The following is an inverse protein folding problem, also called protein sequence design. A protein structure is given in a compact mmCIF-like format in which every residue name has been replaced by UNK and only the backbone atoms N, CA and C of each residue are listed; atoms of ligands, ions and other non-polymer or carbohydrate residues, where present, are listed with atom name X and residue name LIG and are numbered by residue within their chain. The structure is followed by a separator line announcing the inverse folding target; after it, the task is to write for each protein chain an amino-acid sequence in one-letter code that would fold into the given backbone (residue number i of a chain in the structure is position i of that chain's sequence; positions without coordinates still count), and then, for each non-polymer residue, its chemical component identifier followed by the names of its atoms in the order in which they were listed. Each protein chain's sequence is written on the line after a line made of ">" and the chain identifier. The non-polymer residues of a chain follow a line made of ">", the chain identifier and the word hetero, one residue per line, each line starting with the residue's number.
data_IF_100277584586
#
_entry.id   IF_100277584586
#
_cell.length_a   1.000
_cell.length_b   1.000
_cell.length_c   1.000
_cell.angle_alpha   90.00
_cell.angle_beta   90.00
_cell.angle_gamma   90.00
#
_symmetry.space_group_name_H-M   'P 1'
#
loop_
_entity.id
_entity.type
_entity.pdbx_description
1 polymer ?
#
# COMPACT_ATOMS: atom_id res chain seq x y z
N UNK A 1 -29.21 -6.25 -47.04
CA UNK A 1 -27.85 -6.02 -46.93
C UNK A 1 -27.34 -5.06 -45.74
N UNK A 2 -28.44 -3.98 -45.18
CA UNK A 2 -28.77 -3.55 -43.85
C UNK A 2 -27.66 -3.84 -42.80
N UNK A 3 -28.45 -4.80 -42.58
CA UNK A 3 -28.80 -5.66 -41.30
C UNK A 3 -27.21 -6.37 -40.74
N UNK A 4 -26.13 -6.79 -41.66
CA UNK A 4 -25.12 -7.13 -41.77
C UNK A 4 -24.18 -5.74 -41.29
N UNK A 5 -24.46 -4.71 -41.58
CA UNK A 5 -23.74 -3.64 -40.89
C UNK A 5 -23.80 -3.15 -39.42
N UNK A 6 -24.95 -2.65 -39.45
CA UNK A 6 -25.74 -2.95 -37.96
C UNK A 6 -24.47 -3.96 -37.32
N UNK A 7 -25.33 -4.97 -37.19
CA UNK A 7 -24.61 -5.90 -36.24
C UNK A 7 -22.54 -5.84 -36.14
N UNK A 8 -22.45 -6.09 -37.02
CA UNK A 8 -20.77 -5.53 -37.38
C UNK A 8 -20.19 -4.18 -36.49
N UNK A 9 -21.02 -3.22 -36.87
CA UNK A 9 -20.92 -1.97 -36.13
C UNK A 9 -21.35 -2.15 -34.62
N UNK A 10 -22.05 -2.49 -34.02
CA UNK A 10 -22.59 -3.09 -32.58
C UNK A 10 -21.65 -3.86 -31.55
N UNK A 11 -20.99 -5.03 -32.89
CA UNK A 11 -19.77 -5.65 -31.89
C UNK A 11 -17.98 -4.93 -31.87
N UNK A 12 -18.43 -4.09 -32.95
CA UNK A 12 -16.61 -2.86 -32.87
C UNK A 12 -16.71 -2.33 -31.44
N UNK A 13 -18.05 -1.87 -31.60
CA UNK A 13 -18.14 -0.76 -30.08
C UNK A 13 -18.26 -1.45 -29.06
N UNK A 14 -18.47 -2.67 -28.66
CA UNK A 14 -18.90 -3.49 -27.39
C UNK A 14 -17.53 -3.98 -27.59
N UNK A 15 -16.90 -4.15 -28.42
CA UNK A 15 -15.17 -5.02 -28.13
C UNK A 15 -14.38 -3.53 -27.31
N UNK A 16 -14.47 -1.98 -28.25
CA UNK A 16 -13.86 -0.73 -27.83
C UNK A 16 -13.82 -0.27 -26.87
N UNK A 17 -15.28 -0.37 -25.78
CA UNK A 17 -15.42 -0.05 -24.29
C UNK A 17 -14.97 -0.84 -23.86
N UNK A 18 -13.94 -2.62 -23.55
CA UNK A 18 -13.99 -3.25 -22.72
C UNK A 18 -12.09 -3.12 -22.22
N UNK A 19 -11.91 -2.33 -23.52
CA UNK A 19 -10.14 -2.27 -23.65
C UNK A 19 -9.86 -0.95 -22.56
N UNK A 20 -10.72 0.28 -22.39
CA UNK A 20 -10.20 1.09 -21.00
C UNK A 20 -10.81 0.82 -19.87
N UNK A 21 -11.77 -0.21 -19.98
CA UNK A 21 -12.36 -0.85 -18.50
C UNK A 21 -11.44 -1.63 -17.55
N UNK A 22 -10.79 -2.42 -18.59
CA UNK A 22 -9.74 -3.67 -18.22
C UNK A 22 -8.05 -3.26 -18.15
N UNK A 23 -7.59 -2.17 -18.39
CA UNK A 23 -6.46 -1.13 -18.66
C UNK A 23 -6.58 0.04 -17.65
N UNK A 24 -7.90 0.12 -16.92
CA UNK A 24 -8.24 1.29 -15.87
C UNK A 24 -8.06 0.76 -14.61
N UNK A 25 -7.78 -0.95 -14.56
CA UNK A 25 -7.33 -1.45 -13.28
C UNK A 25 -6.01 -1.08 -13.03
N UNK A 26 -4.93 -0.78 -13.82
CA UNK A 26 -3.68 -0.66 -13.95
C UNK A 26 -3.67 0.24 -13.53
N UNK A 27 -3.46 -0.25 -11.55
CA UNK A 27 -2.86 0.94 -10.68
C UNK A 27 -1.77 1.75 -11.01
N UNK A 28 -1.71 2.87 -10.71
CA UNK A 28 -0.52 3.53 -10.97
C UNK A 28 0.57 3.33 -10.16
N UNK A 29 1.09 2.75 -10.78
CA UNK A 29 1.82 1.58 -10.01
C UNK A 29 3.65 2.47 -9.66
N UNK A 30 3.85 3.47 -8.94
CA UNK A 30 4.85 3.87 -9.13
C UNK A 30 5.37 4.72 -7.57
N UNK A 31 3.99 5.12 -7.05
CA UNK A 31 4.50 6.58 -5.79
C UNK A 31 3.34 5.97 -4.94
N UNK A 32 2.23 4.92 -5.60
CA UNK A 32 0.98 4.94 -4.58
C UNK A 32 1.81 4.27 -2.96
N UNK A 33 2.33 3.27 -3.71
CA UNK A 33 3.01 2.43 -2.58
C UNK A 33 4.17 3.27 -1.63
N UNK A 34 4.54 3.95 -2.41
CA UNK A 34 5.82 4.57 -1.35
C UNK A 34 5.04 6.09 -0.96
N UNK A 35 4.02 6.75 -0.93
CA UNK A 35 3.13 7.38 -0.32
C UNK A 35 2.65 6.74 0.79
N UNK A 36 2.15 5.36 0.51
CA UNK A 36 1.34 4.54 1.31
C UNK A 36 2.84 4.05 2.51
N UNK A 37 3.42 3.51 2.32
CA UNK A 37 4.65 3.13 3.39
C UNK A 37 5.44 4.23 3.72
N UNK A 38 5.65 5.53 3.38
CA UNK A 38 5.89 6.68 4.70
C UNK A 38 4.91 7.03 5.14
N UNK A 39 3.67 7.17 4.81
CA UNK A 39 2.31 7.24 5.65
C UNK A 39 2.40 6.33 7.04
N UNK A 40 2.07 5.06 6.41
CA UNK A 40 2.20 4.40 7.36
C UNK A 40 3.63 4.59 8.64
N UNK A 41 4.53 4.56 8.23
CA UNK A 41 5.78 4.72 8.80
C UNK A 41 5.59 5.73 9.70
N UNK A 42 5.45 6.97 9.15
CA UNK A 42 4.99 8.25 10.13
C UNK A 42 3.66 8.09 11.02
N UNK A 43 2.66 7.08 11.05
CA UNK A 43 1.61 6.87 11.57
C UNK A 43 2.25 6.25 13.17
N UNK A 44 2.82 5.04 12.70
CA UNK A 44 3.46 4.24 13.72
C UNK A 44 4.60 5.14 14.81
N UNK A 45 5.24 6.25 13.96
CA UNK A 45 6.23 6.92 14.69
C UNK A 45 5.54 7.61 15.67
N UNK A 46 4.26 8.23 15.35
CA UNK A 46 2.89 9.04 16.44
C UNK A 46 3.53 8.00 18.23
N UNK A 47 3.18 6.73 17.67
CA UNK A 47 2.83 6.02 18.96
C UNK A 47 4.20 5.43 19.22
N UNK A 48 5.70 5.84 18.66
CA UNK A 48 6.51 5.11 19.21
C UNK A 48 7.83 5.93 19.54
N UNK A 49 7.68 7.08 18.75
CA UNK A 49 8.06 8.63 19.29
C UNK A 49 7.95 8.92 20.37
N UNK A 50 6.83 9.11 20.30
CA UNK A 50 6.01 9.72 22.02
C UNK A 50 6.12 9.18 23.01
N UNK A 51 5.90 7.71 23.01
CA UNK A 51 5.94 7.20 24.09
C UNK A 51 6.71 6.86 25.13
N UNK A 52 6.78 7.45 26.15
CA UNK A 52 8.03 6.93 27.27
C UNK A 52 8.61 5.52 27.14
N UNK A 53 9.72 5.05 27.59
CA UNK A 53 9.83 3.45 27.40
C UNK A 53 9.28 2.72 27.95
N UNK A 54 8.86 1.47 28.15
CA UNK A 54 7.78 1.03 28.76
C UNK A 54 8.46 -0.56 28.73
N UNK A 55 7.98 -1.11 29.34
CA UNK A 55 8.23 -2.52 29.79
C UNK A 55 7.32 -3.28 29.11
N UNK A 56 6.14 -2.71 28.37
CA UNK A 56 5.53 -4.27 27.56
C UNK A 56 6.37 -4.20 26.38
N UNK A 57 6.84 -5.58 25.67
CA UNK A 57 7.41 -5.97 24.87
C UNK A 57 7.06 -5.80 23.81
N UNK A 58 5.73 -5.41 23.59
CA UNK A 58 4.78 -5.06 22.64
C UNK A 58 5.05 -4.11 21.62
N UNK A 59 5.31 -2.92 22.93
CA UNK A 59 5.31 -1.34 22.67
C UNK A 59 7.11 -1.60 22.40
N UNK A 60 7.91 -2.47 22.73
CA UNK A 60 9.07 -2.25 22.15
C UNK A 60 9.47 -2.87 20.98
N UNK A 61 8.60 -3.93 20.70
CA UNK A 61 8.40 -4.65 19.35
C UNK A 61 8.13 -3.90 18.48
N UNK A 62 7.21 -3.24 18.22
CA UNK A 62 6.27 -1.95 17.21
C UNK A 62 7.87 -0.87 17.56
N UNK A 63 8.38 -0.56 17.93
CA UNK A 63 9.26 0.79 18.12
C UNK A 63 10.76 -0.51 17.29
N UNK A 64 11.44 -1.68 17.34
CA UNK A 64 12.11 -1.91 16.33
C UNK A 64 11.48 -2.27 15.00
N UNK A 65 10.38 -2.60 14.84
CA UNK A 65 9.40 -2.60 13.56
C UNK A 65 9.70 -0.92 12.73
N UNK A 66 9.40 0.26 13.43
CA UNK A 66 9.51 1.47 13.32
C UNK A 66 11.05 1.50 12.76
N UNK A 67 12.02 1.64 13.81
CA UNK A 67 13.47 1.28 12.96
C UNK A 67 13.52 0.52 11.97
N UNK A 68 13.22 -0.75 12.09
CA UNK A 68 13.46 -1.52 10.86
C UNK A 68 12.75 -1.20 9.31
N UNK A 69 11.60 -0.16 9.32
CA UNK A 69 10.78 0.03 8.14
C UNK A 69 11.40 1.12 8.00
N UNK A 70 11.92 2.04 8.60
CA UNK A 70 12.79 3.16 8.42
C UNK A 70 13.71 2.91 7.64
N UNK A 71 14.85 1.93 7.94
CA UNK A 71 16.09 1.68 7.34
C UNK A 71 15.48 0.91 5.95
N UNK A 72 14.29 0.80 5.15
CA UNK A 72 14.25 0.11 4.60
C UNK A 72 13.80 0.94 3.65
N UNK A 73 13.17 2.18 3.75
CA UNK A 73 12.44 3.32 3.06
C UNK A 73 13.47 3.76 2.65
N UNK A 74 14.53 4.06 3.85
CA UNK A 74 15.80 4.67 3.32
C UNK A 74 16.31 4.74 1.82
N UNK A 75 16.73 2.70 1.78
CA UNK A 75 16.91 2.45 0.69
C UNK A 75 16.22 1.90 -0.38
N UNK A 76 14.99 2.07 0.04
CA UNK A 76 14.11 2.08 -1.05
C UNK A 76 13.99 2.70 -2.58
N UNK A 77 14.07 1.74 -3.47
CA UNK A 77 13.61 2.09 -4.84
C UNK A 77 12.58 1.65 -5.86
N UNK A 78 12.01 0.56 -5.46
CA UNK A 78 11.21 -0.17 -6.17
C UNK A 78 9.77 -0.41 -5.42
N UNK A 79 8.71 -0.27 -5.73
CA UNK A 79 7.60 -0.58 -5.62
C UNK A 79 7.90 -1.73 -4.28
N UNK A 80 7.83 -2.98 -4.48
CA UNK A 80 8.43 -4.26 -3.85
C UNK A 80 9.10 -4.00 -2.40
N UNK A 81 10.02 -2.90 -2.57
CA UNK A 81 10.50 -2.56 -1.55
C UNK A 81 9.50 -1.97 -0.38
N UNK A 82 8.74 -0.83 -0.91
CA UNK A 82 7.87 0.06 -0.32
C UNK A 82 6.71 -0.23 0.16
N UNK A 83 5.99 -1.75 -0.53
CA UNK A 83 5.50 -2.69 0.07
C UNK A 83 5.99 -3.25 1.29
N UNK A 84 7.32 -3.64 1.00
CA UNK A 84 7.47 -4.35 2.78
C UNK A 84 8.12 -3.51 3.33
N UNK A 85 8.41 -2.63 3.34
CA UNK A 85 8.34 -1.03 4.45
C UNK A 85 6.56 -0.86 4.77
N UNK A 86 5.67 -1.17 4.35
CA UNK A 86 4.35 -1.24 4.42
C UNK A 86 4.14 -2.00 5.15
N UNK A 87 4.40 -3.46 5.25
CA UNK A 87 4.32 -4.40 5.89
C UNK A 87 4.73 -4.77 7.11
N UNK A 88 5.93 -4.03 7.58
CA UNK A 88 6.87 -3.53 8.96
C UNK A 88 6.17 -3.03 9.35
N UNK A 89 5.60 -1.56 9.02
CA UNK A 89 4.90 -0.68 9.46
C UNK A 89 3.60 -1.33 10.24
N UNK A 90 2.57 -1.94 9.20
CA UNK A 90 1.27 -2.54 9.40
C UNK A 90 1.49 -3.67 11.10
N UNK A 91 2.35 -4.26 11.25
CA UNK A 91 2.85 -5.25 12.08
C UNK A 91 3.48 -4.53 13.32
N UNK A 92 3.73 -3.71 12.90
CA UNK A 92 4.20 -2.53 14.26
C UNK A 92 2.91 -2.22 14.96
N UNK A 93 1.97 -1.56 13.90
CA UNK A 93 0.39 -1.26 14.67
C UNK A 93 -0.04 -1.82 15.02
N UNK A 94 -0.25 -3.05 14.38
CA UNK A 94 -1.18 -4.66 14.98
C UNK A 94 -0.40 -4.58 16.60
N UNK A 95 0.65 -4.82 16.82
CA UNK A 95 1.52 -4.71 18.42
C UNK A 95 0.90 -3.69 18.80
N UNK A 96 0.78 -2.28 18.33
CA UNK A 96 0.21 -0.93 19.24
C UNK A 96 -1.27 -1.71 19.68
N UNK A 97 -2.39 -1.92 18.47
CA UNK A 97 -3.61 -2.40 18.98
C UNK A 97 -3.79 -3.32 20.03
N UNK A 98 -2.17 -4.25 19.87
CA UNK A 98 -2.76 -5.75 20.82
C UNK A 98 -2.17 -4.90 21.99
N UNK A 99 -1.06 -4.00 22.80
CA UNK A 99 -0.98 -3.40 23.71
C UNK A 99 -2.15 -2.62 24.89
N UNK A 100 -3.31 -2.02 23.38
CA UNK A 100 -4.21 -1.20 24.00
C UNK A 100 -5.56 -2.48 24.93
N UNK A 101 -5.36 -3.60 24.64
CA UNK A 101 -6.39 -4.64 24.89
C UNK A 101 -6.06 -4.73 26.21
#
# INVERSE_FOLDING_TARGET
>A
MTWVWIVGAVLLLGAGALVPALLSRQKHSGNDEAIAARARHNQLGLYVEVLPPTDDPRLNQARERWVTAGGVLASARTEEEFQLAERICLEGLALIKQAER
#
